data_IF_779390034203
#
_entry.id   IF_779390034203
#
_cell.length_a   1.000
_cell.length_b   1.000
_cell.length_c   1.000
_cell.angle_alpha   90.00
_cell.angle_beta   90.00
_cell.angle_gamma   90.00
#
_symmetry.space_group_name_H-M   'P 1'
#
loop_
_entity.id
_entity.type
_entity.pdbx_description
1 polymer ?
#
# COMPACT_ATOMS: atom_id res chain seq x y z
N UNK A 1 -9.20 -28.47 -15.51
CA UNK A 1 -9.37 -27.37 -15.12
C UNK A 1 -9.74 -26.31 -16.03
N UNK A 2 -8.52 -25.64 -16.99
CA UNK A 2 -8.02 -24.81 -17.70
C UNK A 2 -8.38 -25.59 -18.76
N UNK A 3 -8.36 -26.69 -19.21
CA UNK A 3 -8.71 -27.20 -20.39
C UNK A 3 -10.80 -27.67 -20.15
N UNK A 4 -11.05 -28.24 -18.97
CA UNK A 4 -12.56 -27.57 -19.41
C UNK A 4 -13.50 -26.60 -19.28
N UNK A 5 -12.58 -25.64 -19.02
CA UNK A 5 -13.03 -24.06 -18.89
C UNK A 5 -13.34 -23.81 -20.34
N UNK A 6 -12.87 -24.28 -21.23
CA UNK A 6 -13.21 -24.10 -22.89
C UNK A 6 -14.67 -24.11 -23.13
N UNK A 7 -15.05 -25.45 -22.61
CA UNK A 7 -16.44 -26.11 -22.92
C UNK A 7 -17.55 -24.87 -22.07
N UNK A 8 -16.93 -24.65 -21.01
CA UNK A 8 -17.76 -23.27 -20.31
C UNK A 8 -18.00 -21.73 -20.88
N UNK A 9 -16.81 -21.72 -21.84
CA UNK A 9 -16.83 -20.32 -22.21
C UNK A 9 -17.37 -19.78 -23.55
N UNK A 10 -16.82 -21.59 -24.37
CA UNK A 10 -17.91 -21.42 -25.47
C UNK A 10 -19.17 -21.14 -25.73
N UNK A 11 -20.23 -21.29 -24.69
CA UNK A 11 -21.37 -20.89 -25.05
C UNK A 11 -21.45 -19.34 -23.94
N UNK A 12 -20.59 -18.88 -23.76
CA UNK A 12 -20.39 -17.50 -23.50
C UNK A 12 -20.87 -16.51 -24.13
N UNK A 13 -21.12 -15.11 -23.60
CA UNK A 13 -20.77 -14.08 -24.73
C UNK A 13 -19.41 -13.12 -24.58
N UNK A 14 -18.23 -13.74 -24.07
CA UNK A 14 -17.11 -13.15 -23.35
C UNK A 14 -16.44 -13.68 -24.73
N UNK A 15 -14.92 -12.51 -24.75
CA UNK A 15 -13.91 -13.08 -25.71
C UNK A 15 -13.02 -14.00 -25.13
N UNK A 16 -13.07 -14.48 -23.70
CA UNK A 16 -12.05 -15.83 -22.93
C UNK A 16 -12.70 -17.14 -23.60
N UNK A 17 -11.33 -17.56 -24.04
CA UNK A 17 -11.68 -19.07 -24.50
C UNK A 17 -11.34 -19.69 -23.46
N UNK A 18 -10.36 -19.50 -22.53
CA UNK A 18 -10.13 -20.85 -20.99
C UNK A 18 -9.83 -20.16 -20.23
N UNK A 19 -9.78 -20.11 -18.98
CA UNK A 19 -9.62 -19.58 -17.49
C UNK A 19 -7.85 -19.76 -17.64
N UNK A 20 -6.94 -19.07 -17.00
CA UNK A 20 -5.39 -19.08 -16.73
C UNK A 20 -5.23 -18.90 -15.30
N UNK A 21 -4.76 -20.50 -14.68
CA UNK A 21 -4.32 -20.71 -13.35
C UNK A 21 -2.54 -20.70 -13.44
N UNK A 22 -2.49 -19.79 -12.64
CA UNK A 22 -0.67 -19.21 -12.64
C UNK A 22 -0.08 -19.33 -11.11
N UNK A 23 0.80 -18.66 -11.13
CA UNK A 23 1.45 -18.72 -9.27
C UNK A 23 1.23 -19.58 -8.71
N UNK A 24 1.11 -20.99 -9.07
CA UNK A 24 0.59 -21.76 -8.15
C UNK A 24 2.07 -22.04 -6.95
N UNK A 25 1.81 -22.24 -6.40
CA UNK A 25 2.61 -23.07 -5.17
C UNK A 25 2.35 -23.65 -3.48
N UNK A 26 3.43 -24.19 -3.24
CA UNK A 26 2.34 -24.21 -1.20
C UNK A 26 2.26 -23.15 -0.95
N UNK A 27 1.74 -23.16 0.47
CA UNK A 27 1.00 -21.80 1.05
C UNK A 27 2.73 -21.73 1.91
N UNK A 28 2.63 -20.83 1.96
CA UNK A 28 4.39 -20.18 2.51
C UNK A 28 4.24 -20.00 4.47
N UNK A 29 4.77 -20.64 4.86
CA UNK A 29 5.18 -20.30 6.34
C UNK A 29 5.52 -18.71 6.55
N UNK A 30 5.11 -18.02 6.81
CA UNK A 30 5.15 -16.50 7.59
C UNK A 30 5.39 -16.75 9.17
N UNK A 31 6.06 -15.65 9.57
CA UNK A 31 6.10 -15.39 11.23
C UNK A 31 4.70 -14.26 11.06
N UNK A 32 4.26 -14.61 12.58
CA UNK A 32 3.27 -13.32 12.67
C UNK A 32 3.94 -12.68 12.87
N UNK A 33 3.32 -11.36 12.51
CA UNK A 33 3.81 -9.73 12.65
C UNK A 33 3.73 -9.49 14.15
N UNK A 34 3.59 -9.97 15.33
CA UNK A 34 3.64 -9.36 16.35
C UNK A 34 5.06 -10.36 16.86
N UNK A 35 5.39 -11.39 16.44
CA UNK A 35 6.16 -12.53 16.60
C UNK A 35 7.60 -11.84 16.08
N UNK A 36 7.59 -10.90 15.08
CA UNK A 36 8.57 -10.63 14.30
C UNK A 36 9.32 -8.82 14.79
N UNK A 37 8.16 -8.39 15.14
CA UNK A 37 7.89 -6.47 15.77
C UNK A 37 7.80 -6.31 17.01
N UNK A 38 7.06 -7.50 17.46
CA UNK A 38 7.23 -7.01 19.02
C UNK A 38 5.87 -5.90 19.43
N UNK A 39 4.88 -6.07 17.92
CA UNK A 39 3.62 -4.72 18.43
C UNK A 39 2.62 -5.43 17.20
N UNK A 40 1.65 -5.10 17.69
CA UNK A 40 0.28 -5.45 16.65
C UNK A 40 0.36 -4.88 15.44
N UNK A 41 -0.75 -5.06 14.41
CA UNK A 41 -0.31 -5.01 13.20
C UNK A 41 -1.66 -4.71 12.47
N UNK A 42 -2.30 -3.60 11.96
CA UNK A 42 -3.32 -3.56 11.01
C UNK A 42 -3.47 -3.28 9.56
N UNK A 43 -4.28 -3.59 9.29
CA UNK A 43 -3.65 -2.91 7.50
C UNK A 43 -5.09 -2.70 6.63
N UNK A 44 -5.39 -2.01 5.59
CA UNK A 44 -6.29 -1.71 4.21
C UNK A 44 -5.98 -1.99 3.37
N UNK A 45 -5.97 -2.61 2.36
CA UNK A 45 -6.04 -2.71 0.30
C UNK A 45 -7.46 -3.52 0.09
N UNK A 46 -6.74 -3.33 -1.14
CA UNK A 46 -7.96 -3.67 -2.12
C UNK A 46 -7.32 -4.98 -3.43
N UNK A 47 -5.56 -5.03 -3.03
CA UNK A 47 -5.28 -5.77 -3.54
C UNK A 47 -4.79 -7.54 -2.96
N UNK A 48 -5.89 -8.41 -3.60
CA UNK A 48 -5.22 -9.89 -3.27
C UNK A 48 -4.08 -10.37 -2.05
N UNK A 49 -3.05 -10.29 -3.24
CA UNK A 49 -1.40 -10.31 -2.64
C UNK A 49 -1.40 -9.73 -1.56
N UNK A 50 -1.43 -8.27 -1.28
CA UNK A 50 -1.04 -7.41 0.05
C UNK A 50 -1.49 -7.79 1.53
N UNK A 51 -3.06 -8.44 0.64
CA UNK A 51 -4.33 -8.69 1.66
C UNK A 51 -4.07 -9.91 2.36
N UNK A 52 -3.24 -10.98 1.20
CA UNK A 52 -3.06 -12.16 1.73
C UNK A 52 -1.64 -12.38 2.24
N UNK A 53 -0.42 -11.54 2.43
CA UNK A 53 0.42 -11.07 3.28
C UNK A 53 -0.15 -10.97 4.86
N UNK A 54 -1.02 -10.05 4.99
CA UNK A 54 -2.17 -9.54 6.28
C UNK A 54 -2.03 -10.51 6.92
N UNK A 55 -3.09 -11.58 6.15
CA UNK A 55 -3.84 -12.72 6.52
C UNK A 55 -2.93 -14.39 6.91
N UNK A 56 -1.61 -13.76 6.39
CA UNK A 56 -0.82 -14.79 6.39
C UNK A 56 0.13 -14.87 7.75
N UNK A 57 0.52 -13.43 8.36
CA UNK A 57 1.30 -12.81 8.90
C UNK A 57 0.58 -12.63 10.11
N UNK A 58 -0.84 -12.48 10.73
CA UNK A 58 -2.11 -11.75 11.56
C UNK A 58 -1.61 -11.06 11.61
N UNK A 59 -1.84 -10.24 11.13
CA UNK A 59 -2.43 -8.40 10.56
C UNK A 59 -3.71 -8.56 11.15
N UNK A 60 -4.55 -7.23 11.58
CA UNK A 60 -5.68 -7.35 11.12
C UNK A 60 -6.20 -6.69 9.94
N UNK A 61 -6.79 -7.23 8.91
CA UNK A 61 -7.38 -6.95 7.84
C UNK A 61 -8.33 -6.31 7.62
N UNK A 62 -8.35 -5.37 7.60
CA UNK A 62 -9.96 -4.13 7.90
C UNK A 62 -10.95 -3.82 5.81
N UNK A 63 -12.09 -4.41 6.34
CA UNK A 63 -12.38 -4.28 5.00
C UNK A 63 -13.09 -3.43 5.10
N UNK A 64 -13.02 -2.43 4.00
CA UNK A 64 -13.48 -0.83 3.50
C UNK A 64 -14.61 -1.02 2.89
N UNK A 65 -15.75 -0.86 2.98
CA UNK A 65 -16.82 -0.40 1.31
C UNK A 65 -16.47 0.55 0.29
N UNK A 66 -16.59 -0.03 -0.76
CA UNK A 66 -15.99 1.05 -2.01
C UNK A 66 -14.41 0.73 -2.32
N UNK A 67 -13.43 0.06 -1.39
CA UNK A 67 -12.24 0.18 -1.48
C UNK A 67 -12.16 -0.16 -2.66
N UNK A 68 -11.11 -0.36 -3.67
CA UNK A 68 -10.90 -0.88 -5.30
C UNK A 68 -9.46 -0.89 -5.11
N UNK A 69 -8.27 -1.50 -6.28
CA UNK A 69 -7.46 -1.31 -6.68
C UNK A 69 -7.41 -0.29 -7.82
N UNK A 70 -8.02 0.77 -7.83
CA UNK A 70 -7.97 1.63 -9.14
C UNK A 70 -8.51 2.66 -8.47
N UNK A 71 -8.45 3.95 -9.30
CA UNK A 71 -8.57 5.65 -9.01
C UNK A 71 -9.74 5.71 -8.07
N UNK A 72 -10.53 5.03 -8.13
CA UNK A 72 -12.38 5.24 -7.56
C UNK A 72 -12.40 4.95 -6.36
N UNK A 73 -11.20 4.49 -6.02
CA UNK A 73 -11.22 3.53 -4.08
C UNK A 73 -11.63 4.74 -3.21
N UNK A 74 -12.57 4.09 -2.32
CA UNK A 74 -12.89 4.98 -1.07
C UNK A 74 -11.36 5.74 -0.19
N UNK A 75 -10.60 6.45 -0.60
CA UNK A 75 -9.69 7.22 0.52
C UNK A 75 -10.36 7.44 1.60
N UNK A 76 -10.71 8.05 1.97
CA UNK A 76 -11.60 8.41 3.25
C UNK A 76 -11.84 7.21 4.10
N UNK A 77 -12.61 6.35 3.59
CA UNK A 77 -12.45 5.04 4.05
C UNK A 77 -11.27 4.67 4.70
N UNK A 78 -10.96 4.03 3.60
CA UNK A 78 -9.29 3.80 4.07
C UNK A 78 -8.26 4.53 5.51
N UNK A 79 -8.33 6.24 5.35
CA UNK A 79 -8.19 6.84 6.54
C UNK A 79 -8.46 6.29 7.53
N UNK A 80 -10.40 5.99 7.60
CA UNK A 80 -11.03 6.32 8.62
C UNK A 80 -10.58 4.70 9.45
N UNK A 81 -10.63 3.92 8.56
CA UNK A 81 -10.31 2.39 8.84
C UNK A 81 -8.66 2.67 9.93
N UNK A 82 -7.47 3.07 9.50
CA UNK A 82 -6.74 3.29 10.21
C UNK A 82 -6.66 4.20 11.25
N UNK A 83 -7.54 5.39 11.76
CA UNK A 83 -7.78 5.81 12.61
C UNK A 83 -8.34 5.35 13.78
N UNK A 84 -9.76 4.52 13.26
CA UNK A 84 -9.94 3.55 14.10
C UNK A 84 -9.39 2.75 14.64
N UNK A 85 -8.46 1.70 13.90
CA UNK A 85 -7.98 0.70 14.29
C UNK A 85 -6.83 1.17 15.17
N UNK A 86 -6.13 2.16 15.09
CA UNK A 86 -5.06 2.47 15.79
C UNK A 86 -5.54 3.22 17.24
N UNK A 87 -7.00 3.84 16.96
CA UNK A 87 -7.55 4.16 18.04
C UNK A 87 -8.42 2.96 19.10
N UNK A 88 -8.45 2.14 18.69
CA UNK A 88 -8.66 0.80 19.46
C UNK A 88 -7.46 0.09 19.58
N UNK A 89 -6.11 0.53 19.56
CA UNK A 89 -4.88 -0.01 20.09
C UNK A 89 -4.08 -0.88 19.28
N UNK A 90 -4.19 -0.59 18.26
CA UNK A 90 -3.54 -1.92 17.19
C UNK A 90 -2.29 -0.64 16.98
N UNK A 91 -0.56 -1.11 17.22
CA UNK A 91 0.24 -0.47 17.42
C UNK A 91 0.83 -0.06 15.98
N UNK A 92 0.48 -0.49 14.76
CA UNK A 92 0.97 0.12 13.84
C UNK A 92 -0.41 -0.26 12.34
N UNK A 93 -0.49 0.73 11.54
CA UNK A 93 -1.41 0.40 11.01
C UNK A 93 -0.78 0.68 8.99
N UNK A 94 -0.98 0.06 7.86
CA UNK A 94 -0.84 -0.45 6.79
C UNK A 94 -1.99 0.44 5.87
N UNK A 95 -1.92 1.23 5.40
CA UNK A 95 -2.74 2.18 4.29
C UNK A 95 -1.98 1.89 2.99
N UNK A 96 -2.77 1.16 2.39
CA UNK A 96 -2.54 0.13 0.64
C UNK A 96 -2.67 1.57 -0.25
N UNK A 97 -2.68 1.92 -1.27
CA UNK A 97 -3.34 2.42 -2.31
C UNK A 97 -2.67 2.16 -3.89
N UNK A 98 -3.13 1.74 -4.61
CA UNK A 98 -2.77 1.56 -5.80
C UNK A 98 -2.65 2.52 -7.12
N UNK A 99 -4.18 3.57 -7.03
CA UNK A 99 -3.61 4.08 -7.86
C UNK A 99 -2.79 4.74 -8.34
N UNK A 100 -1.80 5.11 -7.54
CA UNK A 100 -0.82 5.66 -8.68
C UNK A 100 -0.47 4.62 -9.40
N UNK A 101 -0.38 3.63 -9.34
CA UNK A 101 0.54 2.52 -9.98
C UNK A 101 -0.51 1.95 -11.42
N UNK A 102 -1.64 2.26 -11.18
CA UNK A 102 -2.53 1.62 -12.23
C UNK A 102 -2.14 2.58 -13.26
N UNK A 103 -2.71 4.07 -12.93
CA UNK A 103 -2.04 4.91 -13.68
C UNK A 103 -0.57 5.19 -14.34
N UNK A 104 0.47 4.83 -13.36
CA UNK A 104 1.42 3.96 -14.52
C UNK A 104 1.42 3.48 -15.55
N UNK A 105 0.62 2.43 -15.28
CA UNK A 105 0.56 1.11 -16.00
C UNK A 105 -0.33 1.56 -17.14
N UNK A 106 -0.91 2.46 -17.26
CA UNK A 106 -2.12 3.33 -17.82
C UNK A 106 -1.19 3.99 -18.65
N UNK A 107 -0.50 4.59 -18.44
CA UNK A 107 0.57 5.91 -18.96
C UNK A 107 0.05 6.99 -18.87
N UNK A 108 -1.31 7.28 -18.10
CA UNK A 108 -1.65 8.52 -17.62
C UNK A 108 -1.51 9.42 -16.93
N UNK A 109 -0.88 10.82 -16.98
CA UNK A 109 0.11 11.70 -16.43
C UNK A 109 -0.66 12.35 -15.81
N UNK A 110 -2.04 13.01 -16.33
CA UNK A 110 -2.84 13.21 -15.41
C UNK A 110 -4.25 12.42 -14.19
N UNK A 111 -3.59 11.12 -14.74
CA UNK A 111 -4.54 10.24 -13.92
C UNK A 111 -3.45 9.88 -12.58
N UNK A 112 -2.32 10.04 -12.85
CA UNK A 112 -1.57 10.02 -11.90
C UNK A 112 -0.87 10.97 -10.59
N UNK A 113 -1.03 12.19 -11.62
CA UNK A 113 -0.97 13.67 -10.73
C UNK A 113 -1.87 13.17 -9.40
N UNK A 114 -3.45 13.34 -10.68
CA UNK A 114 -4.90 13.26 -9.54
C UNK A 114 -4.78 12.58 -8.50
N UNK A 115 -3.89 10.91 -8.56
CA UNK A 115 -4.20 9.83 -7.54
C UNK A 115 -2.99 10.59 -6.29
N UNK A 116 -1.90 11.24 -6.57
CA UNK A 116 -1.69 11.55 -5.59
C UNK A 116 -1.56 13.18 -4.55
N UNK A 117 -2.54 13.77 -5.45
CA UNK A 117 -3.25 14.46 -4.84
C UNK A 117 -4.08 14.37 -4.48
N UNK A 118 -5.05 12.91 -4.82
CA UNK A 118 -5.82 12.66 -3.66
C UNK A 118 -5.62 11.86 -2.50
N UNK A 119 -4.35 10.99 -2.54
CA UNK A 119 -3.68 10.81 -1.63
C UNK A 119 -3.16 11.81 -0.83
N UNK A 120 -2.75 12.89 -1.08
CA UNK A 120 -2.19 13.99 -0.18
C UNK A 120 -3.63 14.98 0.81
N UNK A 121 -4.36 14.81 -0.19
CA UNK A 121 -5.81 15.53 0.28
C UNK A 121 -7.07 14.89 1.24
N UNK A 122 -7.02 13.72 0.45
CA UNK A 122 -8.07 12.54 0.62
C UNK A 122 -7.11 11.63 2.44
N UNK A 123 -6.23 11.70 2.29
CA UNK A 123 -5.82 10.39 3.14
C UNK A 123 -5.20 11.04 4.12
N UNK A 124 -3.83 12.16 3.35
CA UNK A 124 -2.70 12.25 4.69
C UNK A 124 -2.96 14.14 5.65
N UNK A 125 -3.74 14.49 5.06
CA UNK A 125 -4.23 15.47 5.41
C UNK A 125 -4.98 15.33 6.57
N UNK A 126 -5.73 15.01 6.84
CA UNK A 126 -7.33 13.96 7.50
C UNK A 126 -6.61 13.39 8.86
N UNK A 127 -5.40 11.95 8.44
CA UNK A 127 -4.72 11.62 9.06
C UNK A 127 -3.84 12.20 9.94
N UNK A 128 -3.08 12.78 9.80
CA UNK A 128 -2.52 13.72 10.57
C UNK A 128 -2.76 14.13 11.53
N UNK A 129 -3.96 15.09 11.39
CA UNK A 129 -4.90 15.49 12.15
C UNK A 129 -5.42 15.05 12.99
N UNK A 130 -5.87 13.51 12.67
CA UNK A 130 -6.95 12.75 13.67
C UNK A 130 -5.73 11.49 14.48
N UNK A 131 -4.02 11.69 13.86
CA UNK A 131 -3.31 11.26 14.50
C UNK A 131 -2.93 11.89 15.94
N UNK A 132 -2.37 13.41 15.50
CA UNK A 132 -2.37 14.15 16.62
C UNK A 132 -3.35 14.03 18.01
N UNK A 133 -4.77 13.78 17.54
CA UNK A 133 -5.41 13.69 18.84
C UNK A 133 -5.02 11.98 19.51
N UNK A 134 -4.94 11.19 19.02
CA UNK A 134 -4.30 10.09 19.71
C UNK A 134 -3.60 10.24 20.23
N UNK A 135 -2.29 10.92 20.49
CA UNK A 135 -1.04 10.92 20.98
C UNK A 135 0.42 11.27 20.05
N UNK A 136 1.62 10.78 20.44
CA UNK A 136 2.37 10.56 19.33
C UNK A 136 2.87 9.99 18.78
N UNK A 137 3.14 10.05 17.44
CA UNK A 137 3.08 9.14 16.38
C UNK A 137 4.26 9.11 15.61
N UNK A 138 4.36 8.21 14.60
CA UNK A 138 4.93 7.91 13.71
C UNK A 138 4.35 7.40 12.17
N UNK A 139 5.58 8.23 11.15
CA UNK A 139 4.82 7.73 9.51
C UNK A 139 6.11 7.44 8.66
N UNK A 140 5.66 6.00 8.29
CA UNK A 140 6.38 5.61 6.93
C UNK A 140 5.93 6.36 5.95
N UNK A 141 6.32 6.77 5.04
CA UNK A 141 5.20 7.35 3.65
C UNK A 141 6.75 6.74 2.50
N UNK A 142 6.28 5.82 1.41
CA UNK A 142 6.83 5.32 0.87
C UNK A 142 5.80 4.79 -0.72
N UNK A 143 6.37 4.66 -1.66
CA UNK A 143 5.81 3.75 -2.82
C UNK A 143 6.68 2.08 -2.09
N UNK A 144 6.05 1.50 -2.69
CA UNK A 144 6.62 -0.14 -2.73
C UNK A 144 7.94 -0.20 -4.24
N UNK A 145 6.81 0.17 -5.26
CA UNK A 145 8.48 0.43 -6.08
C UNK A 145 7.59 1.79 -6.88
N UNK A 146 8.93 1.61 -8.56
CA UNK A 146 8.63 2.76 -9.54
C UNK A 146 7.86 1.89 -10.15
N UNK A 147 6.77 2.71 -10.97
CA UNK A 147 6.18 2.03 -11.63
C UNK A 147 6.01 3.58 -13.05
N UNK A 148 7.33 3.55 -14.04
CA UNK A 148 7.36 5.55 -14.58
C UNK A 148 5.98 4.83 -16.05
N UNK A 149 5.70 6.25 -16.35
CA UNK A 149 4.60 6.52 -16.95
C UNK A 149 5.08 5.83 -18.67
N UNK A 150 6.17 6.15 -18.78
CA UNK A 150 6.95 6.09 -19.91
C UNK A 150 7.31 4.52 -20.12
N UNK A 151 7.81 3.74 -19.17
CA UNK A 151 7.50 1.87 -19.28
C UNK A 151 6.55 1.35 -18.89
N UNK A 152 5.21 1.97 -18.40
CA UNK A 152 4.29 1.35 -17.88
C UNK A 152 4.70 0.08 -17.17
N UNK A 153 5.26 -0.61 -16.36
CA UNK A 153 5.75 -1.37 -15.65
C UNK A 153 6.45 -0.66 -14.94
N UNK A 154 6.69 -1.88 -13.98
CA UNK A 154 7.71 -1.84 -12.76
C UNK A 154 9.08 -1.74 -12.82
N UNK A 155 9.48 -0.82 -11.95
CA UNK A 155 11.29 -0.92 -12.19
C UNK A 155 11.85 -1.11 -10.57
N UNK A 156 13.28 -1.59 -11.26
CA UNK A 156 13.91 -1.56 -9.95
C UNK A 156 14.40 -0.37 -9.24
N UNK A 157 14.27 0.52 -9.51
CA UNK A 157 14.80 1.75 -9.10
C UNK A 157 14.43 2.92 -8.19
N UNK A 158 15.25 3.14 -7.02
CA UNK A 158 15.08 3.10 -5.49
C UNK A 158 13.72 4.36 -5.92
N UNK A 159 12.88 4.19 -4.62
CA UNK A 159 11.69 5.29 -4.55
C UNK A 159 12.20 5.89 -3.08
N UNK A 160 11.80 7.48 -3.69
CA UNK A 160 11.89 8.13 -2.30
C UNK A 160 11.10 7.16 -0.86
N UNK A 161 11.63 8.00 0.82
CA UNK A 161 10.60 7.16 1.68
C UNK A 161 10.72 8.88 2.35
N UNK A 162 10.04 8.58 3.54
CA UNK A 162 9.93 9.67 4.36
C UNK A 162 9.48 8.67 5.89
N UNK A 163 10.46 9.04 6.83
CA UNK A 163 10.09 8.75 8.22
C UNK A 163 9.67 10.06 8.88
N UNK A 164 8.43 10.64 9.78
CA UNK A 164 8.11 11.28 10.12
C UNK A 164 8.06 10.77 11.90
N UNK A 165 8.60 11.29 13.00
CA UNK A 165 8.19 11.64 14.19
C UNK A 165 7.65 13.05 15.22
N UNK A 166 6.21 12.37 15.67
CA UNK A 166 5.63 13.61 15.96
C UNK A 166 6.66 14.31 17.28
N UNK A 167 7.16 13.89 17.87
CA UNK A 167 8.18 14.06 19.03
C UNK A 167 9.39 15.11 18.59
N UNK A 168 9.83 14.79 17.24
CA UNK A 168 11.06 15.29 16.94
C UNK A 168 10.82 16.46 15.71
N UNK A 169 11.57 17.97 15.97
CA UNK A 169 11.58 18.50 14.66
C UNK A 169 12.36 17.96 13.52
N UNK A 170 12.00 18.31 12.56
CA UNK A 170 12.43 17.76 11.32
C UNK A 170 12.88 18.98 10.66
N UNK A 171 14.14 18.82 9.95
CA UNK A 171 15.38 19.40 8.53
C UNK A 171 14.00 20.29 7.86
N UNK A 172 12.46 19.31 7.73
CA UNK A 172 11.96 19.50 6.37
C UNK A 172 12.53 18.87 5.10
N UNK A 173 11.76 19.02 3.79
CA UNK A 173 12.20 18.48 2.89
C UNK A 173 11.06 18.64 1.68
N UNK A 174 11.66 18.46 0.37
CA UNK A 174 11.03 18.31 -0.55
C UNK A 174 10.29 16.43 -1.05
N UNK A 175 9.51 16.07 -0.92
CA UNK A 175 9.35 14.18 -0.95
C UNK A 175 9.01 14.09 -2.23
N UNK A 176 10.32 13.94 -2.83
CA UNK A 176 10.64 13.92 -4.43
C UNK A 176 11.72 12.76 -4.98
N UNK A 177 11.93 12.20 -6.23
CA UNK A 177 12.85 11.89 -6.72
C UNK A 177 14.04 12.32 -6.82
N UNK A 178 14.15 13.68 -7.31
CA UNK A 178 15.34 14.75 -7.42
C UNK A 178 15.26 15.13 -6.03
N UNK A 179 14.46 15.67 -5.04
CA UNK A 179 14.61 16.09 -3.82
C UNK A 179 15.83 15.02 -3.20
N UNK A 180 15.54 14.14 -3.04
CA UNK A 180 16.47 12.63 -2.64
C UNK A 180 17.38 12.16 -3.80
N UNK A 181 17.79 13.23 -4.41
CA UNK A 181 18.51 12.41 -5.56
C UNK A 181 20.33 11.69 -4.99
N UNK A 182 20.51 12.88 -4.25
CA UNK A 182 21.29 12.64 -3.24
C UNK A 182 21.96 12.12 -1.54
N UNK A 183 20.64 11.49 -0.92
CA UNK A 183 20.66 10.59 -0.20
C UNK A 183 21.11 8.97 -0.01
N UNK A 184 21.51 8.87 0.82
CA UNK A 184 21.57 7.06 0.64
C UNK A 184 20.36 6.24 0.27
N UNK A 185 20.51 5.28 -0.35
CA UNK A 185 19.77 4.13 -0.67
C UNK A 185 19.64 3.34 0.64
N UNK A 186 18.76 3.06 1.30
CA UNK A 186 18.20 1.99 2.35
C UNK A 186 17.66 1.08 1.00
N UNK A 187 17.54 -0.20 2.41
CA UNK A 187 17.10 -1.45 2.18
C UNK A 187 15.64 -1.37 2.57
N UNK A 188 14.75 -1.17 1.91
CA UNK A 188 13.56 -1.10 1.85
C UNK A 188 12.76 -2.08 3.05
N UNK A 189 12.98 -3.31 3.03
CA UNK A 189 12.83 -4.59 4.59
C UNK A 189 12.97 -3.71 5.88
N UNK A 190 14.36 -3.03 5.80
CA UNK A 190 14.40 -2.44 7.13
C UNK A 190 13.74 -1.69 7.63
N UNK A 191 13.28 -0.71 6.51
CA UNK A 191 12.10 0.59 6.95
C UNK A 191 11.03 0.79 8.08
N UNK A 192 10.71 -0.66 7.89
CA UNK A 192 9.53 -1.11 9.13
C UNK A 192 10.54 -1.36 10.37
N UNK A 193 11.43 -1.90 10.51
CA UNK A 193 12.32 -1.80 12.12
C UNK A 193 13.09 -0.14 12.09
N UNK A 194 13.24 0.61 11.54
CA UNK A 194 13.57 2.15 11.27
C UNK A 194 12.44 2.81 12.45
N UNK A 195 11.27 2.32 11.74
CA UNK A 195 10.12 3.62 12.19
C UNK A 195 9.35 2.92 13.57
N UNK A 196 9.83 1.86 13.70
CA UNK A 196 9.58 1.04 14.77
C UNK A 196 10.73 1.55 16.34
N UNK A 197 11.78 1.51 15.89
CA UNK A 197 12.67 2.07 16.97
C UNK A 197 12.66 3.00 17.44
N UNK A 198 12.61 4.34 16.86
CA UNK A 198 12.43 5.68 17.05
C UNK A 198 13.62 6.27 16.82
#
# INVERSE_FOLDING_TARGET
LMEASADILADSDLQATHIWLWGQGHQPSMRRFVDQHGCTGGMVTAVDLVRGLGVLTEMEVVEVEGATAHYDTNYEGKRDAALTTLGDGVDLFVIHVEATDEAGHAGDVDEKVRALENWDRRILTDLVAGMDELGPWRMLLLPDHATPLALRTHTPDPVPYLIFDSRKDGPGGVYSESGVATAPVAVGHELIGRLLAG
#
